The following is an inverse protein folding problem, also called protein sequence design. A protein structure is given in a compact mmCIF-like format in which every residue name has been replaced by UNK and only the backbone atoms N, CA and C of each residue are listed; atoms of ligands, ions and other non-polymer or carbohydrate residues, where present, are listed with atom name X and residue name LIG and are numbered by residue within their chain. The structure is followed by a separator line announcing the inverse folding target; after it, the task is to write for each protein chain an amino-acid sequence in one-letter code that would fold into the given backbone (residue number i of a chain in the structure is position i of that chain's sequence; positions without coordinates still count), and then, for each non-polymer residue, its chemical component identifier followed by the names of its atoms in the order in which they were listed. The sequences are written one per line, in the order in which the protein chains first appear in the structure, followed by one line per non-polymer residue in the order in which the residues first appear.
data_IF_064479266892
#
_entry.id   IF_064479266892
#
_cell.length_a   1.000
_cell.length_b   1.000
_cell.length_c   1.000
_cell.angle_alpha   90.00
_cell.angle_beta   90.00
_cell.angle_gamma   90.00
#
_symmetry.space_group_name_H-M   'P 1'
#
loop_
_entity.id
_entity.type
_entity.pdbx_description
1 polymer ?
#
# COMPACT_ATOMS: atom_id res chain seq x y z
N UNK A 1 11.10 22.43 32.12
CA UNK A 1 10.82 22.80 33.66
C UNK A 1 9.92 21.09 34.14
N UNK A 2 10.23 20.52 34.92
CA UNK A 2 9.53 18.83 34.90
C UNK A 2 9.32 19.60 36.32
N UNK A 3 7.19 19.45 36.11
CA UNK A 3 6.71 19.56 37.22
C UNK A 3 6.20 18.38 37.88
N UNK A 4 6.89 18.11 39.55
CA UNK A 4 6.72 17.17 40.46
C UNK A 4 5.34 16.93 41.25
N UNK A 5 5.01 15.96 41.51
CA UNK A 5 3.75 16.07 42.41
C UNK A 5 4.58 15.99 43.75
N UNK A 6 3.84 16.65 44.98
CA UNK A 6 4.22 15.52 46.50
C UNK A 6 3.75 14.33 46.60
N UNK A 7 4.32 13.31 47.31
CA UNK A 7 3.55 12.24 47.55
C UNK A 7 2.90 11.73 48.03
N UNK A 8 1.79 12.81 48.72
CA UNK A 8 0.97 12.69 49.06
C UNK A 8 -0.17 12.72 48.33
N UNK A 9 0.01 13.90 46.71
CA UNK A 9 -1.14 13.84 45.88
C UNK A 9 -1.93 13.22 45.64
N UNK A 10 -2.93 12.54 45.16
CA UNK A 10 -4.24 11.91 44.87
C UNK A 10 -4.78 12.98 43.77
N UNK A 11 -5.42 11.97 42.91
CA UNK A 11 -6.08 12.09 41.80
C UNK A 11 -7.17 11.53 42.02
N UNK A 12 -8.67 12.18 41.90
CA UNK A 12 -9.66 11.49 42.21
C UNK A 12 -10.18 12.10 40.33
N UNK A 13 -10.97 10.89 39.79
CA UNK A 13 -11.35 11.36 38.56
C UNK A 13 -12.73 10.44 38.44
N UNK A 14 -13.76 10.73 37.30
CA UNK A 14 -14.92 10.25 37.66
C UNK A 14 -14.96 10.73 35.79
N UNK A 15 -15.22 9.43 34.88
CA UNK A 15 -15.92 9.59 33.80
C UNK A 15 -17.16 10.06 33.41
N UNK A 16 -17.78 10.31 32.92
CA UNK A 16 -19.45 10.77 32.40
C UNK A 16 -19.33 10.43 30.70
N UNK A 17 -19.44 8.99 30.34
CA UNK A 17 -19.75 9.02 28.75
C UNK A 17 -20.44 9.68 28.65
N UNK A 18 -20.29 10.41 26.93
CA UNK A 18 -21.36 11.21 26.29
C UNK A 18 -22.20 10.39 25.65
N UNK A 19 -23.38 9.88 26.03
CA UNK A 19 -24.56 9.35 25.57
C UNK A 19 -25.34 8.56 26.76
N UNK A 20 -25.14 8.69 27.78
CA UNK A 20 -25.84 7.93 28.65
C UNK A 20 -27.36 9.32 29.19
N UNK A 21 -28.43 9.52 28.65
CA UNK A 21 -29.76 10.11 28.50
C UNK A 21 -30.42 9.81 30.02
N UNK A 22 -29.58 10.20 30.76
CA UNK A 22 -30.09 10.17 32.64
C UNK A 22 -29.21 10.15 33.35
N UNK A 23 -28.00 10.64 33.70
CA UNK A 23 -26.62 10.80 34.42
C UNK A 23 -27.12 12.25 34.90
N UNK A 24 -27.42 13.04 35.87
CA UNK A 24 -27.34 14.09 36.54
C UNK A 24 -26.06 14.50 36.35
N UNK A 25 -25.23 15.71 35.64
CA UNK A 25 -24.55 16.53 35.81
C UNK A 25 -24.12 16.57 37.41
N UNK A 26 -22.70 17.31 37.69
CA UNK A 26 -22.40 17.01 38.99
C UNK A 26 -22.86 19.11 39.69
N UNK A 27 -23.00 18.81 40.54
CA UNK A 27 -23.56 20.16 41.52
C UNK A 27 -22.69 21.00 41.45
N UNK A 28 -23.60 22.25 40.59
CA UNK A 28 -22.27 23.77 40.81
C UNK A 28 -21.46 23.86 41.64
N UNK A 29 -22.21 23.49 42.89
CA UNK A 29 -20.92 23.37 44.58
C UNK A 29 -19.55 22.37 44.10
N UNK A 30 -20.26 21.38 43.76
CA UNK A 30 -18.84 20.30 43.45
C UNK A 30 -17.97 20.45 42.11
N UNK A 31 -18.73 21.39 41.11
CA UNK A 31 -17.65 21.45 39.68
C UNK A 31 -16.84 22.95 40.20
N UNK A 32 -17.28 23.67 40.96
CA UNK A 32 -16.04 24.40 41.63
C UNK A 32 -15.08 23.93 42.40
N UNK A 33 -15.06 22.70 42.88
CA UNK A 33 -14.49 22.09 43.59
C UNK A 33 -13.38 21.62 42.63
N UNK A 34 -13.26 20.93 41.67
CA UNK A 34 -12.62 20.11 40.71
C UNK A 34 -11.95 20.76 39.48
N UNK A 35 -11.16 20.48 38.78
CA UNK A 35 -10.40 20.85 37.75
C UNK A 35 -11.49 20.17 36.49
N UNK A 36 -12.29 20.12 35.45
CA UNK A 36 -12.97 20.19 34.74
C UNK A 36 -11.98 19.66 33.53
N UNK A 37 -11.64 18.96 32.43
CA UNK A 37 -10.67 18.87 31.25
C UNK A 37 -11.95 18.19 30.16
N UNK A 38 -12.33 18.89 29.41
CA UNK A 38 -13.35 18.32 28.33
C UNK A 38 -12.06 17.75 27.34
N UNK A 39 -12.37 16.72 26.96
CA UNK A 39 -11.41 15.93 25.64
C UNK A 39 -12.57 15.05 24.65
N UNK A 40 -12.55 16.18 23.35
CA UNK A 40 -12.67 15.90 22.42
C UNK A 40 -12.88 14.41 22.37
N UNK A 41 -14.17 14.47 21.52
CA UNK A 41 -14.15 12.98 20.50
C UNK A 41 -12.70 13.00 19.81
N UNK A 42 -12.43 11.70 19.22
CA UNK A 42 -11.24 11.28 18.68
C UNK A 42 -11.75 11.49 17.47
N UNK A 43 -11.68 11.89 16.27
CA UNK A 43 -12.51 12.43 15.28
C UNK A 43 -10.81 12.39 13.97
N UNK A 44 -10.12 12.60 14.32
CA UNK A 44 -8.77 12.73 13.58
C UNK A 44 -7.94 11.09 13.48
N UNK A 45 -7.90 10.87 12.27
CA UNK A 45 -7.73 9.53 12.10
C UNK A 45 -6.27 9.06 12.87
N UNK A 46 -5.36 10.89 12.85
CA UNK A 46 -3.43 10.63 13.03
C UNK A 46 -3.74 10.52 14.43
N UNK A 47 -4.97 11.45 15.57
CA UNK A 47 -4.96 10.77 16.66
C UNK A 47 -5.08 9.57 17.05
N UNK A 48 -5.74 8.77 16.50
CA UNK A 48 -6.77 7.47 16.50
C UNK A 48 -5.37 6.85 16.63
N UNK A 49 -4.48 6.94 15.17
CA UNK A 49 -3.33 6.36 15.04
C UNK A 49 -1.88 6.30 16.12
N UNK A 50 -2.01 7.83 16.55
CA UNK A 50 -1.01 8.18 17.92
C UNK A 50 -1.41 7.32 19.13
N UNK A 51 -2.66 7.38 19.53
CA UNK A 51 -3.29 6.42 20.29
C UNK A 51 -2.94 4.21 20.61
N UNK A 52 -3.13 4.02 19.18
CA UNK A 52 -2.46 2.87 18.49
C UNK A 52 -1.12 2.38 18.96
N UNK A 53 -0.19 3.47 18.35
CA UNK A 53 1.19 3.11 18.27
C UNK A 53 1.86 3.44 20.11
N UNK A 54 1.31 4.19 21.01
CA UNK A 54 1.16 4.39 22.08
C UNK A 54 0.69 2.75 22.71
N UNK A 55 -0.30 2.44 22.86
CA UNK A 55 -1.10 1.54 23.08
C UNK A 55 -0.08 -0.48 22.97
N UNK A 56 0.82 -0.01 21.69
CA UNK A 56 1.59 -1.20 21.17
C UNK A 56 2.97 -0.92 21.58
N UNK A 57 3.58 0.04 22.02
CA UNK A 57 4.43 0.47 22.69
C UNK A 57 4.68 0.11 24.33
N UNK A 58 3.36 0.26 25.09
CA UNK A 58 3.10 -0.06 26.43
C UNK A 58 3.51 -1.69 26.74
N UNK A 59 2.97 -2.49 26.01
CA UNK A 59 2.45 -3.79 25.97
C UNK A 59 3.66 -4.89 25.27
N UNK A 60 4.60 -4.66 24.70
CA UNK A 60 5.36 -4.98 24.01
C UNK A 60 6.92 -5.62 24.44
N UNK A 61 7.94 -6.17 24.63
CA UNK A 61 9.15 -6.31 24.47
C UNK A 61 9.78 -5.47 23.19
N UNK A 62 10.74 -4.48 23.61
CA UNK A 62 11.11 -3.55 22.94
C UNK A 62 11.73 -3.94 21.26
N UNK A 63 11.80 -5.02 21.06
CA UNK A 63 12.47 -5.80 19.30
C UNK A 63 11.23 -6.20 18.60
N UNK A 64 10.28 -6.40 18.90
CA UNK A 64 8.67 -6.20 17.93
C UNK A 64 7.89 -5.06 17.60
N UNK A 65 8.23 -3.86 18.68
CA UNK A 65 7.20 -2.97 18.19
C UNK A 65 7.80 -1.79 17.16
N UNK A 66 8.47 -1.59 16.95
CA UNK A 66 8.86 -1.04 15.38
C UNK A 66 8.72 -1.18 14.39
N UNK A 67 8.81 -2.24 13.45
CA UNK A 67 8.10 -3.00 12.53
C UNK A 67 6.65 -3.16 12.82
N UNK A 68 6.03 -3.01 14.09
CA UNK A 68 4.68 -3.11 14.21
C UNK A 68 3.70 -1.90 14.17
N UNK A 69 4.95 -0.55 14.69
CA UNK A 69 3.90 0.55 14.52
C UNK A 69 3.82 1.11 13.37
N UNK A 70 4.50 0.68 12.38
CA UNK A 70 4.59 0.94 10.54
C UNK A 70 3.95 0.37 10.57
N UNK A 71 3.73 -0.87 10.03
CA UNK A 71 2.54 -2.01 9.74
C UNK A 71 1.24 -1.92 10.24
N UNK A 72 1.15 -1.04 11.24
CA UNK A 72 -0.20 -0.74 12.05
C UNK A 72 -0.58 0.26 11.47
N UNK A 73 0.07 1.85 11.35
CA UNK A 73 0.26 3.02 10.61
C UNK A 73 -0.65 2.43 9.40
N UNK A 74 0.38 2.21 8.32
CA UNK A 74 -0.18 0.95 7.25
C UNK A 74 -1.72 1.30 6.49
N UNK A 75 -1.94 -0.06 7.68
CA UNK A 75 -2.76 -0.60 7.61
C UNK A 75 -4.19 0.09 8.24
N UNK A 76 -4.15 1.21 9.51
CA UNK A 76 -5.12 1.60 10.09
C UNK A 76 -5.77 2.82 8.89
N UNK A 77 -4.64 3.45 8.71
CA UNK A 77 -4.87 4.51 7.34
C UNK A 77 -5.49 3.99 6.27
N UNK A 78 -4.89 2.70 5.77
CA UNK A 78 -5.46 1.76 4.43
C UNK A 78 -6.92 1.62 4.81
N UNK A 79 -7.18 0.94 5.34
CA UNK A 79 -8.45 0.55 6.23
C UNK A 79 -9.54 1.85 6.45
N UNK A 80 -8.74 2.99 7.19
CA UNK A 80 -9.39 4.63 7.24
C UNK A 80 -9.71 4.90 6.25
N UNK A 81 -9.17 4.55 4.86
CA UNK A 81 -8.77 5.75 3.28
C UNK A 81 -9.92 5.02 2.49
N UNK A 82 -9.69 2.81 2.61
CA UNK A 82 -10.43 2.51 1.37
C UNK A 82 -11.97 2.49 2.40
N UNK A 83 -12.44 3.11 3.43
CA UNK A 83 -13.51 2.81 3.99
C UNK A 83 -13.98 4.46 3.89
N UNK A 84 -13.08 5.34 3.53
CA UNK A 84 -13.74 7.14 4.07
C UNK A 84 -13.85 7.69 2.91
N UNK A 85 -13.03 6.98 1.80
CA UNK A 85 -12.73 8.13 0.04
C UNK A 85 -12.68 7.03 -0.79
N UNK A 86 -13.72 5.46 -0.52
CA UNK A 86 -14.22 4.78 -1.66
C UNK A 86 -15.73 5.38 -1.99
N UNK A 87 -15.65 4.43 -3.61
CA UNK A 87 -17.40 5.15 -3.85
C UNK A 87 -18.47 4.30 -2.97
N UNK A 88 -17.64 3.61 -2.19
CA UNK A 88 -18.74 2.12 -1.29
C UNK A 88 -19.29 3.27 0.37
N UNK A 89 -18.23 4.20 0.83
CA UNK A 89 -18.59 4.88 1.91
C UNK A 89 -19.56 6.58 1.50
N UNK A 90 -18.98 6.72 0.11
CA UNK A 90 -19.92 8.03 -0.17
C UNK A 90 -21.76 7.14 -0.33
N UNK A 91 -21.90 6.35 -0.66
CA UNK A 91 -23.53 5.51 -0.33
C UNK A 91 -23.66 4.62 0.94
N UNK A 92 -23.12 4.72 1.51
CA UNK A 92 -23.23 3.82 3.06
C UNK A 92 -22.43 4.51 4.54
N UNK A 93 -23.09 5.58 5.20
CA UNK A 93 -22.47 6.42 6.27
C UNK A 93 -21.59 5.16 7.63
N UNK A 94 -21.29 4.16 6.85
CA UNK A 94 -21.46 2.78 8.20
C UNK A 94 -20.44 2.16 7.70
N UNK A 95 -19.09 2.66 7.95
CA UNK A 95 -17.73 1.73 8.15
C UNK A 95 -16.34 2.07 8.94
N UNK A 96 -16.55 2.97 9.86
CA UNK A 96 -15.41 3.61 10.77
C UNK A 96 -15.53 2.70 11.52
N UNK A 97 -13.67 2.64 11.93
CA UNK A 97 -13.05 1.69 12.68
C UNK A 97 -13.42 2.38 14.25
N UNK A 98 -14.17 1.52 14.55
CA UNK A 98 -14.15 3.00 16.34
C UNK A 98 -12.71 2.31 17.35
N UNK A 99 -12.17 3.43 17.83
CA UNK A 99 -11.18 3.70 18.95
C UNK A 99 -11.15 2.04 19.78
N UNK A 100 -12.38 1.30 20.22
CA UNK A 100 -12.41 0.06 20.71
C UNK A 100 -11.90 -0.77 19.15
N UNK A 101 -12.37 -0.74 18.77
CA UNK A 101 -12.02 -2.19 17.45
C UNK A 101 -10.42 -1.97 16.94
N UNK A 102 -9.65 -0.44 17.05
CA UNK A 102 -8.72 -0.69 16.91
C UNK A 102 -7.95 -0.56 18.34
N UNK A 103 -8.05 -1.09 19.85
CA UNK A 103 -7.40 -1.12 20.59
C UNK A 103 -7.70 -2.67 20.83
N UNK A 104 -8.49 -3.25 20.77
CA UNK A 104 -9.06 -4.97 20.44
C UNK A 104 -7.61 -5.20 19.63
N UNK A 105 -7.48 -4.56 18.35
CA UNK A 105 -6.36 -5.13 17.62
C UNK A 105 -4.99 -5.67 18.43
N UNK A 106 -4.89 -4.26 18.62
CA UNK A 106 -3.19 -3.56 19.50
C UNK A 106 -3.32 -4.59 20.31
N UNK A 107 -4.54 -4.88 20.96
CA UNK A 107 -4.78 -5.99 22.31
C UNK A 107 -4.29 -7.51 21.90
N UNK A 108 -5.13 -7.86 20.72
CA UNK A 108 -4.66 -8.73 20.14
C UNK A 108 -2.93 -9.20 19.72
N UNK A 109 -2.62 -8.36 18.97
CA UNK A 109 -1.66 -8.26 18.40
C UNK A 109 -0.19 -8.80 19.53
N UNK A 110 -0.32 -7.55 20.77
CA UNK A 110 0.99 -7.34 21.66
C UNK A 110 0.19 -8.92 22.77
N UNK A 111 -0.51 -9.54 21.99
CA UNK A 111 -0.74 -10.85 23.39
C UNK A 111 -0.41 -12.18 22.44
N UNK A 112 -0.63 -11.74 21.17
CA UNK A 112 -0.55 -13.42 20.58
C UNK A 112 1.15 -13.54 20.46
N UNK A 113 1.40 -14.26 20.96
CA UNK A 113 3.31 -15.36 20.87
C UNK A 113 3.56 -16.34 19.79
N UNK A 114 2.01 -16.17 19.56
CA UNK A 114 2.28 -18.43 18.79
C UNK A 114 2.39 -17.38 16.72
N UNK A 115 1.84 -16.78 16.70
CA UNK A 115 2.18 -16.40 15.20
C UNK A 115 3.28 -15.00 14.67
N UNK A 116 3.33 -15.47 13.74
CA UNK A 116 4.39 -14.28 13.08
C UNK A 116 3.65 -12.73 13.18
N UNK A 117 4.75 -12.21 13.29
CA UNK A 117 4.02 -10.87 13.00
C UNK A 117 3.00 -10.26 11.88
N UNK A 118 3.31 -10.73 10.72
CA UNK A 118 2.24 -10.59 9.56
C UNK A 118 1.26 -11.26 9.75
N UNK A 119 1.01 -12.40 10.21
CA UNK A 119 0.03 -13.37 10.32
C UNK A 119 -0.78 -12.86 11.56
N UNK A 120 -0.52 -12.28 12.68
CA UNK A 120 -0.91 -11.85 14.14
C UNK A 120 -1.47 -10.26 13.29
N UNK A 121 -1.00 -9.71 12.88
CA UNK A 121 -1.65 -8.24 12.14
C UNK A 121 -3.28 -9.03 11.08
N UNK A 122 -2.60 -9.92 10.45
CA UNK A 122 -3.61 -10.23 9.32
C UNK A 122 -4.86 -10.60 10.67
N UNK A 123 -4.88 -11.55 11.32
CA UNK A 123 -5.60 -12.13 11.60
C UNK A 123 -6.43 -11.19 13.13
N UNK A 124 -5.58 -10.11 13.63
CA UNK A 124 -6.70 -9.19 14.53
C UNK A 124 -7.61 -8.57 13.01
N UNK A 125 -6.79 -8.19 12.11
CA UNK A 125 -7.83 -7.17 11.48
C UNK A 125 -8.97 -7.80 10.52
N UNK A 126 -9.10 -9.19 10.83
CA UNK A 126 -9.92 -10.29 10.97
C UNK A 126 -11.08 -10.26 11.49
N UNK A 127 -10.53 -10.38 12.58
CA UNK A 127 -11.18 -10.60 14.18
C UNK A 127 -12.03 -8.77 14.04
N UNK A 128 -11.22 -7.65 13.94
CA UNK A 128 -11.67 -6.60 14.15
C UNK A 128 -12.58 -5.73 13.34
N UNK A 129 -12.14 -6.29 11.81
CA UNK A 129 -12.81 -5.59 10.86
C UNK A 129 -13.99 -6.49 9.54
N UNK A 130 -13.02 -7.70 9.49
CA UNK A 130 -13.88 -8.22 8.65
C UNK A 130 -14.76 -9.31 8.97
N UNK A 131 -14.96 -9.98 10.43
CA UNK A 131 -16.05 -10.32 10.89
C UNK A 131 -17.10 -9.95 11.59
N UNK A 132 -16.92 -8.70 11.90
CA UNK A 132 -17.69 -7.40 12.11
C UNK A 132 -18.66 -6.57 11.10
N UNK A 133 -17.89 -7.06 9.90
CA UNK A 133 -18.49 -6.39 8.68
C UNK A 133 -20.35 -7.04 8.48
N UNK A 134 -21.38 -6.01 8.27
CA UNK A 134 -22.96 -6.24 8.53
C UNK A 134 -22.98 -6.92 9.91
N UNK A 135 -22.88 -6.33 10.96
CA UNK A 135 -23.06 -6.62 12.71
C UNK A 135 -23.22 -5.09 13.00
N UNK A 136 -23.65 -5.15 14.43
CA UNK A 136 -24.62 -3.85 14.69
C UNK A 136 -23.39 -3.26 15.28
N UNK A 137 -23.52 -1.88 14.49
CA UNK A 137 -22.37 -1.31 14.59
C UNK A 137 -21.07 -0.81 13.86
N UNK A 138 -21.41 -1.86 12.70
CA UNK A 138 -20.14 -1.62 11.63
C UNK A 138 -20.57 -2.31 10.10
N UNK A 139 -21.55 -1.32 9.53
CA UNK A 139 -21.82 -2.10 7.95
C UNK A 139 -23.34 -2.22 8.47
N UNK A 140 -23.66 -2.19 9.23
CA UNK A 140 -25.20 -2.85 9.55
C UNK A 140 -26.59 -2.00 8.64
N UNK A 141 -26.14 -1.35 7.67
CA UNK A 141 -26.99 -0.66 6.62
C UNK A 141 -26.70 -1.16 5.33
N UNK A 142 -25.60 -2.23 5.17
CA UNK A 142 -25.12 -2.64 3.89
C UNK A 142 -25.98 -3.64 3.73
N UNK A 143 -26.06 -4.04 2.15
CA UNK A 143 -26.86 -5.21 1.59
C UNK A 143 -25.86 -6.21 1.70
N UNK A 144 -26.38 -7.40 2.30
CA UNK A 144 -25.12 -8.88 2.29
C UNK A 144 -24.09 -8.73 1.14
N UNK A 145 -25.01 -8.49 -0.12
CA UNK A 145 -24.15 -8.85 -1.21
C UNK A 145 -23.12 -7.98 -1.49
N UNK A 146 -23.39 -6.20 -1.07
CA UNK A 146 -21.99 -5.49 -0.72
C UNK A 146 -21.69 -5.93 0.70
N UNK A 147 -21.59 -6.53 1.64
CA UNK A 147 -20.62 -6.58 2.42
C UNK A 147 -19.96 -7.97 2.16
N UNK A 148 -20.70 -8.96 1.45
CA UNK A 148 -19.28 -9.90 1.08
C UNK A 148 -18.90 -9.73 0.16
N UNK A 149 -18.94 -8.44 -1.15
CA UNK A 149 -18.10 -8.56 -1.81
C UNK A 149 -16.91 -7.45 -1.32
N UNK A 150 -17.10 -6.57 0.09
CA UNK A 150 -16.38 -5.46 0.81
C UNK A 150 -15.37 -6.70 1.04
N UNK A 151 -16.12 -7.47 2.18
CA UNK A 151 -15.33 -8.55 2.70
C UNK A 151 -13.78 -9.68 2.00
N UNK A 152 -14.58 -9.58 0.53
CA UNK A 152 -13.67 -10.14 -0.34
C UNK A 152 -12.38 -9.74 -0.53
N UNK A 153 -12.98 -8.39 -0.85
CA UNK A 153 -11.71 -6.95 -1.73
C UNK A 153 -10.91 -7.09 -0.23
N UNK A 154 -11.17 -6.95 0.77
CA UNK A 154 -10.30 -6.41 1.99
C UNK A 154 -9.54 -7.71 2.56
N UNK A 155 -10.10 -8.54 1.99
CA UNK A 155 -9.21 -9.78 2.86
C UNK A 155 -8.31 -10.21 1.85
N UNK A 156 -8.42 -10.21 0.59
CA UNK A 156 -7.25 -9.92 -0.31
C UNK A 156 -6.40 -9.02 0.14
N UNK A 157 -6.44 -7.68 0.26
CA UNK A 157 -5.69 -6.65 0.90
C UNK A 157 -4.92 -6.67 2.02
N UNK A 158 -5.81 -7.62 3.27
CA UNK A 158 -5.43 -7.52 4.43
C UNK A 158 -4.38 -9.33 4.14
N UNK A 159 -4.46 -10.11 3.50
CA UNK A 159 -3.30 -11.42 3.02
C UNK A 159 -2.51 -10.85 2.05
N UNK A 160 -2.51 -9.61 1.54
CA UNK A 160 -1.08 -9.25 0.72
C UNK A 160 -0.16 -9.17 1.37
N UNK A 161 1.05 -9.15 0.75
CA UNK A 161 2.66 -8.87 1.24
C UNK A 161 2.71 -7.30 1.60
N UNK A 162 3.09 -7.22 2.94
CA UNK A 162 3.62 -5.91 3.32
C UNK A 162 4.88 -4.71 2.35
N UNK A 163 4.80 -4.02 1.95
CA UNK A 163 5.78 -3.55 1.07
C UNK A 163 6.98 -2.60 2.34
N UNK A 164 7.44 -2.81 2.72
CA UNK A 164 7.79 -1.59 3.56
C UNK A 164 9.79 -2.00 3.10
N UNK A 165 9.91 -2.18 1.67
CA UNK A 165 11.35 -1.78 1.19
C UNK A 165 11.42 -2.19 -0.06
N UNK A 166 11.33 -0.54 -0.99
CA UNK A 166 11.30 -1.06 -2.02
C UNK A 166 12.92 -1.01 -3.22
N UNK A 167 13.05 -1.65 -3.93
CA UNK A 167 14.14 -1.68 -5.04
C UNK A 167 14.16 -0.46 -5.79
N UNK A 168 14.41 0.61 -6.48
CA UNK A 168 14.06 1.25 -7.95
C UNK A 168 15.83 1.01 -8.54
N UNK A 169 14.36 0.41 -9.69
CA UNK A 169 15.51 0.11 -10.91
C UNK A 169 15.42 0.91 -12.21
N UNK A 170 15.83 2.33 -11.41
CA UNK A 170 16.08 3.19 -12.29
C UNK A 170 16.81 4.42 -11.74
N UNK A 171 17.18 5.43 -12.38
CA UNK A 171 17.79 6.30 -12.09
C UNK A 171 17.17 7.70 -12.38
N UNK A 172 18.11 8.96 -11.98
CA UNK A 172 17.40 10.67 -12.45
C UNK A 172 16.66 10.97 -12.14
N UNK A 173 15.62 11.66 -12.61
CA UNK A 173 14.15 12.42 -12.56
C UNK A 173 13.13 11.33 -11.62
N UNK A 174 12.97 9.94 -12.37
CA UNK A 174 12.19 9.49 -11.95
C UNK A 174 12.23 8.20 -10.58
N UNK A 175 13.48 7.83 -10.17
CA UNK A 175 13.82 8.03 -9.22
C UNK A 175 13.52 8.73 -7.83
N UNK A 176 13.97 10.11 -7.94
CA UNK A 176 14.04 10.91 -7.24
C UNK A 176 12.14 11.75 -7.04
N UNK A 177 11.65 11.53 -8.13
CA UNK A 177 10.03 11.47 -7.72
C UNK A 177 9.37 10.15 -6.85
N UNK A 178 9.89 9.33 -7.32
CA UNK A 178 9.22 7.97 -6.79
C UNK A 178 9.47 8.28 -5.32
N UNK A 179 11.11 8.58 -5.05
CA UNK A 179 11.18 8.28 -3.21
C UNK A 179 10.39 9.79 -2.80
N UNK A 180 10.50 10.96 -3.39
CA UNK A 180 9.58 11.90 -3.21
C UNK A 180 8.76 11.93 -2.39
N UNK A 181 7.77 11.06 -3.49
CA UNK A 181 6.34 10.88 -3.97
C UNK A 181 5.76 9.92 -2.49
N UNK A 182 6.45 8.75 -2.16
CA UNK A 182 6.10 7.72 -1.47
C UNK A 182 6.36 8.65 -0.18
N UNK A 183 7.81 8.87 0.41
CA UNK A 183 7.97 9.90 1.63
C UNK A 183 7.02 10.66 2.34
N UNK A 184 6.55 11.50 1.19
CA UNK A 184 5.40 12.42 1.26
C UNK A 184 4.64 12.23 1.81
N UNK A 185 4.30 10.94 0.83
CA UNK A 185 2.65 10.24 1.95
C UNK A 185 3.18 9.56 2.94
N UNK A 186 4.03 8.67 3.29
CA UNK A 186 4.80 8.34 4.33
C UNK A 186 4.36 9.15 5.36
N UNK A 187 5.23 10.26 5.27
CA UNK A 187 5.35 11.21 6.39
C UNK A 187 3.52 12.06 6.64
N UNK A 188 2.90 12.36 5.63
CA UNK A 188 1.21 12.54 5.86
C UNK A 188 0.54 11.88 6.25
N UNK A 189 0.78 10.17 6.32
CA UNK A 189 -0.19 9.51 6.46
C UNK A 189 0.53 8.62 7.66
N UNK A 190 1.96 8.95 8.97
CA UNK A 190 2.50 8.03 9.82
C UNK A 190 3.11 8.81 10.34
N UNK A 191 2.91 9.98 10.19
CA UNK A 191 3.92 11.20 10.97
C UNK A 191 5.69 10.61 10.56
N UNK A 192 5.99 10.00 9.87
CA UNK A 192 7.34 9.27 9.76
C UNK A 192 7.69 9.19 8.06
N UNK A 193 8.62 10.04 7.73
CA UNK A 193 8.87 9.85 6.40
C UNK A 193 9.42 8.31 5.96
N UNK A 194 10.52 7.97 6.82
CA UNK A 194 11.38 6.59 6.80
C UNK A 194 10.59 5.43 6.56
N UNK A 195 9.50 5.31 6.37
CA UNK A 195 8.39 4.10 7.02
C UNK A 195 8.42 3.02 5.43
N UNK A 196 9.30 3.27 4.32
CA UNK A 196 9.32 2.61 3.72
C UNK A 196 10.49 2.97 3.01
N UNK A 197 12.02 1.86 2.94
CA UNK A 197 13.36 1.89 2.76
C UNK A 197 13.49 2.04 1.87
N UNK A 198 14.42 2.56 0.69
CA UNK A 198 15.00 2.69 -0.66
C UNK A 198 16.02 2.29 -0.84
N UNK A 199 16.15 0.87 -1.07
CA UNK A 199 17.32 0.61 -2.00
C UNK A 199 17.78 1.42 -3.18
N UNK A 200 18.57 1.61 -3.97
CA UNK A 200 18.95 2.00 -5.22
C UNK A 200 19.82 1.37 -6.19
N UNK A 201 19.85 0.95 -7.71
CA UNK A 201 20.72 1.23 -8.38
C UNK A 201 21.82 1.91 -8.67
N UNK A 202 23.07 2.10 -8.63
CA UNK A 202 23.87 3.05 -9.14
C UNK A 202 24.96 2.66 -9.57
N UNK A 203 25.13 3.54 -11.45
CA UNK A 203 26.43 3.14 -11.54
C UNK A 203 27.39 3.99 -11.30
N UNK A 204 28.82 3.69 -11.88
CA UNK A 204 29.91 4.78 -11.59
C UNK A 204 29.63 5.55 -11.66
N UNK A 205 28.70 6.11 -13.36
CA UNK A 205 28.41 7.42 -13.83
C UNK A 205 27.78 8.20 -13.04
N UNK A 206 26.55 7.99 -12.61
CA UNK A 206 26.21 8.46 -11.36
C UNK A 206 26.09 8.88 -10.06
N UNK A 207 27.01 7.88 -9.72
CA UNK A 207 27.86 8.51 -8.63
C UNK A 207 28.96 9.41 -8.85
N UNK A 208 29.55 9.24 -10.06
CA UNK A 208 30.51 10.86 -10.47
C UNK A 208 29.77 12.08 -10.44
N UNK A 209 28.63 11.36 -10.91
CA UNK A 209 27.94 13.02 -10.92
C UNK A 209 27.34 13.23 -9.65
N UNK A 210 27.40 12.57 -8.65
CA UNK A 210 26.42 12.98 -7.65
C UNK A 210 25.07 13.38 -7.54
N UNK A 211 24.59 12.15 -8.14
CA UNK A 211 23.07 12.13 -8.74
C UNK A 211 22.03 12.09 -7.08
N UNK A 212 21.39 13.01 -6.98
CA UNK A 212 20.37 13.35 -6.20
C UNK A 212 19.85 12.11 -5.51
N UNK A 213 19.03 10.92 -6.26
CA UNK A 213 18.48 9.95 -5.88
C UNK A 213 19.52 8.94 -4.91
N UNK A 214 20.86 9.32 -4.98
CA UNK A 214 21.49 8.22 -4.23
C UNK A 214 21.52 8.75 -3.13
N UNK A 215 21.80 9.88 -3.04
CA UNK A 215 21.59 10.44 -1.35
C UNK A 215 20.51 10.53 -1.20
N UNK A 216 19.51 10.95 -1.27
CA UNK A 216 17.70 10.51 -1.04
C UNK A 216 17.58 8.79 -0.84
N UNK A 217 18.62 8.28 -1.41
CA UNK A 217 17.74 6.61 -1.07
C UNK A 217 18.68 6.11 0.15
N UNK A 218 17.96 5.46 1.09
CA UNK A 218 18.09 4.70 2.27
C UNK A 218 19.71 3.76 2.24
N UNK A 219 19.88 3.10 1.01
CA UNK A 219 20.92 2.26 0.56
C UNK A 219 21.03 2.01 -1.03
N UNK A 220 22.19 2.24 -1.44
CA UNK A 220 22.60 1.90 -2.83
C UNK A 220 23.47 0.68 -2.70
N UNK A 221 23.01 0.02 -4.42
CA UNK A 221 24.15 -0.97 -4.69
C UNK A 221 24.50 -0.47 -5.88
N UNK A 222 25.82 -0.42 -6.40
CA UNK A 222 26.60 -0.13 -7.08
C UNK A 222 26.35 -1.26 -8.03
N UNK A 223 26.31 -0.85 -9.25
CA UNK A 223 25.91 -1.71 -10.79
C UNK A 223 27.18 -1.53 -11.79
N UNK A 224 26.99 -2.32 -13.10
CA UNK A 224 27.36 -1.78 -14.07
C UNK A 224 27.41 -0.74 -15.03
N UNK A 225 28.33 -0.01 -15.48
CA UNK A 225 28.00 1.29 -16.16
C UNK A 225 28.01 1.12 -17.49
N UNK A 226 28.27 2.11 -18.03
CA UNK A 226 27.92 2.09 -19.65
C UNK A 226 26.71 2.23 -20.48
N UNK A 227 26.32 1.23 -21.02
CA UNK A 227 24.93 1.18 -21.68
C UNK A 227 23.59 0.85 -20.78
N UNK A 228 22.73 0.84 -20.54
CA UNK A 228 21.57 0.82 -19.79
C UNK A 228 21.12 -0.76 -19.89
N UNK A 229 21.62 -1.28 -21.37
CA UNK A 229 21.77 -2.86 -20.89
C UNK A 229 22.66 -3.46 -20.20
N UNK A 230 23.43 -3.02 -19.64
CA UNK A 230 24.22 -3.14 -18.69
C UNK A 230 23.63 -3.49 -16.89
N UNK A 231 22.47 -2.52 -16.86
CA UNK A 231 22.35 -2.24 -15.60
C UNK A 231 20.55 -1.51 -15.47
N UNK A 232 19.99 -0.81 -15.87
CA UNK A 232 18.74 -0.24 -15.29
C UNK A 232 17.88 -1.25 -16.47
N UNK A 233 18.21 -1.75 -17.34
CA UNK A 233 17.22 -2.39 -18.37
C UNK A 233 18.13 -4.09 -18.43
N UNK A 234 18.78 -4.46 -17.40
CA UNK A 234 19.27 -5.85 -17.44
C UNK A 234 18.57 -6.17 -16.08
N UNK A 235 17.36 -7.22 -16.53
CA UNK A 235 16.57 -8.02 -15.75
C UNK A 235 16.92 -8.75 -14.38
N UNK A 236 18.25 -9.33 -15.36
CA UNK A 236 19.10 -10.25 -14.28
C UNK A 236 19.50 -9.61 -13.55
N UNK A 237 20.82 -8.40 -13.60
CA UNK A 237 21.06 -7.83 -12.80
C UNK A 237 19.78 -6.90 -11.72
N UNK A 238 18.85 -6.51 -12.11
CA UNK A 238 17.65 -6.15 -11.13
C UNK A 238 17.43 -7.28 -10.09
N UNK A 239 17.03 -8.88 -10.62
CA UNK A 239 16.55 -9.55 -10.10
C UNK A 239 18.00 -9.90 -8.98
N UNK A 240 18.98 -10.36 -9.39
CA UNK A 240 19.88 -10.57 -8.41
C UNK A 240 20.47 -9.21 -7.51
N UNK A 241 20.08 -7.75 -7.69
CA UNK A 241 20.32 -6.96 -6.36
C UNK A 241 18.89 -6.95 -5.82
N UNK A 242 17.91 -7.24 -6.48
CA UNK A 242 16.40 -7.30 -5.73
C UNK A 242 16.76 -8.33 -4.70
N UNK A 243 16.84 -9.76 -4.89
CA UNK A 243 16.99 -10.70 -4.29
C UNK A 243 18.38 -10.56 -2.96
N UNK A 244 19.60 -9.80 -3.28
CA UNK A 244 20.45 -9.70 -2.56
C UNK A 244 19.93 -8.86 -1.60
N UNK A 245 19.67 -8.00 -1.55
CA UNK A 245 19.32 -6.55 -0.78
C UNK A 245 17.83 -7.44 -0.05
N UNK A 246 16.96 -8.27 -0.07
CA UNK A 246 15.77 -8.81 0.52
C UNK A 246 14.98 -7.93 0.67
N UNK A 247 14.26 -7.12 -0.62
CA UNK A 247 13.80 -6.01 -1.01
C UNK A 247 12.14 -6.97 -1.13
N UNK A 248 11.19 -5.95 -0.61
CA UNK A 248 9.60 -6.13 -1.05
C UNK A 248 9.11 -6.22 -2.32
N UNK A 249 9.87 -5.13 -3.04
CA UNK A 249 9.28 -4.62 -4.02
C UNK A 249 9.85 -4.29 -5.27
N UNK A 250 9.59 -3.77 -6.00
CA UNK A 250 10.61 -3.60 -7.13
C UNK A 250 9.74 -2.70 -8.07
N UNK A 251 10.61 -0.97 -8.38
CA UNK A 251 9.65 0.03 -8.98
C UNK A 251 10.59 0.48 -9.88
N UNK A 252 10.14 0.24 -11.55
CA UNK A 252 11.02 0.53 -12.39
C UNK A 252 10.54 2.04 -13.42
N UNK A 253 9.66 2.38 -12.96
CA UNK A 253 8.90 3.88 -13.27
C UNK A 253 8.91 3.97 -14.60
N UNK A 254 9.65 5.01 -15.57
CA UNK A 254 9.53 4.70 -17.05
C UNK A 254 11.14 4.92 -17.77
N UNK A 255 11.10 4.09 -18.65
CA UNK A 255 12.20 3.68 -19.11
C UNK A 255 12.99 2.25 -19.10
N UNK A 256 14.24 2.32 -19.83
CA UNK A 256 14.99 1.01 -19.12
C UNK A 256 14.10 -0.42 -19.06
N UNK A 257 13.87 -0.81 -18.05
CA UNK A 257 13.19 -2.54 -17.84
C UNK A 257 11.70 -2.42 -17.49
N UNK A 258 10.97 -0.49 -17.62
CA UNK A 258 9.79 -0.82 -17.28
C UNK A 258 8.47 -1.54 -17.87
N UNK A 259 9.14 -1.62 -19.48
CA UNK A 259 7.94 -1.94 -20.26
C UNK A 259 8.56 -3.63 -20.50
N UNK A 260 9.47 -3.89 -20.01
CA UNK A 260 9.79 -5.54 -20.06
C UNK A 260 8.95 -6.62 -19.44
N UNK A 261 8.45 -7.36 -19.88
CA UNK A 261 7.54 -8.17 -19.17
C UNK A 261 8.00 -9.38 -18.69
N UNK A 262 9.47 -9.36 -19.01
CA UNK A 262 10.34 -10.18 -18.18
C UNK A 262 10.76 -10.30 -17.16
N UNK A 263 10.58 -8.82 -16.48
CA UNK A 263 10.96 -7.90 -14.81
C UNK A 263 9.56 -8.63 -14.18
N UNK A 264 8.45 -8.20 -14.34
CA UNK A 264 7.71 -8.60 -13.17
C UNK A 264 7.30 -10.20 -13.35
N UNK A 265 7.66 -11.24 -14.26
CA UNK A 265 7.56 -12.81 -14.42
C UNK A 265 9.30 -13.32 -13.53
N UNK A 266 10.01 -12.51 -13.79
CA UNK A 266 11.07 -13.30 -12.84
C UNK A 266 11.36 -12.41 -11.43
N UNK A 267 10.41 -11.33 -11.45
CA UNK A 267 10.14 -11.03 -9.58
C UNK A 267 9.35 -11.94 -8.86
N UNK A 268 7.84 -12.09 -9.61
CA UNK A 268 6.99 -13.50 -9.03
C UNK A 268 7.61 -14.62 -9.20
N UNK A 269 8.63 -15.20 -9.66
CA UNK A 269 9.15 -16.39 -9.55
C UNK A 269 10.17 -16.71 -8.31
N UNK A 270 10.76 -15.33 -7.52
CA UNK A 270 11.45 -15.46 -6.39
C UNK A 270 11.04 -15.70 -5.16
N UNK A 271 11.29 -16.68 -4.24
CA UNK A 271 11.01 -16.85 -3.11
C UNK A 271 11.96 -16.43 -1.87
N UNK A 272 11.48 -15.44 -1.07
CA UNK A 272 10.30 -14.48 -1.03
C UNK A 272 9.71 -14.30 -2.19
N UNK A 273 8.27 -13.92 -2.55
CA UNK A 273 8.06 -13.61 -3.80
C UNK A 273 8.23 -11.91 -3.86
N UNK A 274 8.87 -11.35 -4.31
CA UNK A 274 8.78 -9.77 -5.11
C UNK A 274 8.24 -9.40 -5.90
N UNK A 275 7.19 -7.97 -5.17
CA UNK A 275 6.64 -7.17 -5.91
C UNK A 275 7.03 -6.60 -6.89
N UNK A 276 6.27 -6.40 -8.23
CA UNK A 276 7.12 -5.68 -9.45
C UNK A 276 5.22 -4.49 -8.96
N UNK A 277 5.67 -2.53 -8.76
CA UNK A 277 5.43 -1.88 -8.92
C UNK A 277 4.52 -1.42 -10.06
N UNK A 278 3.80 -1.92 -10.67
CA UNK A 278 3.35 -1.78 -12.47
C UNK A 278 2.66 -3.05 -12.74
N UNK A 279 2.07 -2.83 -13.96
CA UNK A 279 1.12 -4.32 -14.51
C UNK A 279 2.26 -5.44 -14.35
N UNK A 280 1.26 -6.89 -14.29
CA UNK A 280 1.89 -7.78 -14.48
C UNK A 280 2.40 -8.30 -16.08
N UNK A 281 3.38 -9.16 -15.98
CA UNK A 281 3.95 -9.60 -17.55
C UNK A 281 3.09 -10.22 -18.66
N UNK A 282 1.80 -10.74 -18.12
CA UNK A 282 0.73 -10.79 -19.24
C UNK A 282 -0.14 -9.73 -19.29
N UNK A 283 -0.32 -8.85 -18.61
CA UNK A 283 -1.03 -7.23 -18.84
C UNK A 283 0.17 -6.44 -19.77
N UNK A 284 0.97 -6.55 -19.57
CA UNK A 284 1.91 -5.89 -20.53
C UNK A 284 2.47 -6.42 -22.07
N UNK A 285 2.64 -7.89 -22.02
CA UNK A 285 2.24 -8.95 -23.35
C UNK A 285 0.88 -8.77 -24.19
N UNK A 286 -0.07 -8.35 -23.50
CA UNK A 286 -1.41 -7.91 -24.12
C UNK A 286 -1.35 -6.58 -24.95
N UNK A 287 -0.99 -5.96 -23.90
CA UNK A 287 -0.96 -4.11 -24.46
C UNK A 287 0.14 -3.33 -24.19
N UNK A 288 1.61 -3.99 -24.50
CA UNK A 288 2.54 -3.65 -24.58
C UNK A 288 3.19 -2.78 -25.80
N UNK A 289 2.58 -3.70 -27.17
CA UNK A 289 2.62 -2.79 -27.99
C UNK A 289 1.59 -2.55 -29.01
N UNK A 290 1.45 -1.49 -29.86
CA UNK A 290 0.12 -0.44 -30.55
C UNK A 290 -0.41 -1.66 -31.43
N UNK A 291 0.03 -2.33 -31.93
CA UNK A 291 -0.86 -3.19 -32.83
C UNK A 291 -1.26 -4.04 -32.05
N UNK A 292 -1.02 -4.80 -31.01
CA UNK A 292 -2.32 -5.88 -30.92
C UNK A 292 -2.58 -4.93 -29.43
N UNK A 293 -2.39 -3.89 -28.70
CA UNK A 293 -3.08 -2.85 -27.81
C UNK A 293 -4.34 -2.13 -28.64
N UNK A 294 -4.28 -1.82 -30.03
CA UNK A 294 -5.21 -1.28 -30.89
C UNK A 294 -6.06 -2.33 -31.31
N UNK A 295 -6.05 -3.51 -31.24
CA UNK A 295 -6.76 -4.45 -31.76
C UNK A 295 -7.38 -5.25 -30.70
N UNK A 296 -6.73 -5.15 -29.27
CA UNK A 296 -7.41 -5.39 -27.92
C UNK A 296 -8.29 -4.06 -27.43
N UNK A 297 -8.35 -3.05 -27.72
CA UNK A 297 -9.34 -1.61 -27.62
C UNK A 297 -10.33 -2.07 -29.07
N UNK A 298 -9.96 -2.09 -30.18
CA UNK A 298 -11.29 -2.45 -31.12
C UNK A 298 -12.24 -3.58 -30.75
N UNK A 299 -11.46 -4.52 -29.47
CA UNK A 299 -12.54 -5.73 -29.17
C UNK A 299 -13.42 -5.29 -28.33
N UNK A 300 -12.98 -4.68 -27.69
CA UNK A 300 -13.57 -3.61 -26.25
C UNK A 300 -14.84 -2.12 -26.74
N UNK A 301 -14.87 -2.16 -28.27
CA UNK A 301 -15.69 -1.14 -28.69
C UNK A 301 -15.18 -0.05 -28.59
N UNK A 302 -13.89 -0.09 -28.20
CA UNK A 302 -13.06 1.76 -27.46
C UNK A 302 -12.98 2.13 -29.17
N UNK A 303 -12.89 3.78 -29.59
CA UNK A 303 -13.03 4.21 -30.66
C UNK A 303 -10.97 4.26 -30.96
N UNK A 304 -10.75 4.01 -32.01
CA UNK A 304 -8.91 3.85 -32.56
C UNK A 304 -9.20 4.63 -33.65
N UNK A 305 -7.94 5.24 -34.10
CA UNK A 305 -7.20 6.23 -35.19
C UNK A 305 -7.16 5.70 -36.35
N UNK A 306 -7.51 5.90 -37.41
CA UNK A 306 -7.68 4.90 -38.59
C UNK A 306 -6.37 4.18 -38.50
N UNK A 307 -6.20 3.34 -38.99
CA UNK A 307 -4.89 2.24 -39.21
C UNK A 307 -4.51 1.12 -40.23
N UNK A 308 -4.08 0.56 -40.36
CA UNK A 308 -3.67 -0.59 -41.51
C UNK A 308 -4.73 -1.51 -40.55
N UNK A 309 -5.00 -1.80 -39.31
CA UNK A 309 -5.23 -2.72 -38.42
C UNK A 309 -6.82 -2.20 -38.33
N UNK A 310 -7.42 -1.01 -38.93
CA UNK A 310 -8.58 -0.88 -39.34
C UNK A 310 -9.25 -2.12 -38.92
N UNK A 311 -11.03 -2.40 -37.78
CA UNK A 311 -11.56 -3.19 -38.13
C UNK A 311 -10.84 -4.74 -37.73
N UNK A 312 -10.25 -5.01 -36.92
CA UNK A 312 -9.74 -5.77 -36.39
C UNK A 312 -9.67 -6.14 -35.08
N UNK A 313 -10.53 -6.98 -34.61
CA UNK A 313 -11.06 -7.40 -33.17
C UNK A 313 -11.01 -8.62 -32.35
N UNK A 314 -10.70 -9.18 -33.47
CA UNK A 314 -10.64 -11.05 -33.00
C UNK A 314 -9.36 -10.88 -32.26
N UNK A 315 -9.85 -11.35 -30.48
CA UNK A 315 -9.08 -11.58 -29.70
C UNK A 315 -9.21 -13.61 -29.09
N UNK A 316 -7.39 -14.29 -29.31
CA UNK A 316 -7.84 -15.50 -28.08
C UNK A 316 -7.72 -15.09 -26.81
N UNK A 317 -7.98 -16.16 -25.55
CA UNK A 317 -7.50 -16.11 -24.44
C UNK A 317 -6.60 -17.20 -24.54
N UNK A 318 -5.49 -16.55 -23.99
CA UNK A 318 -3.98 -17.46 -23.65
C UNK A 318 -4.47 -18.82 -22.61
N UNK A 319 -3.88 -19.79 -23.10
CA UNK A 319 -3.71 -20.91 -21.82
C UNK A 319 -3.63 -20.67 -20.58
N UNK A 320 -2.92 -19.43 -20.03
CA UNK A 320 -2.48 -18.46 -18.64
C UNK A 320 -3.61 -17.92 -18.63
N UNK A 321 -4.50 -18.17 -19.18
CA UNK A 321 -5.90 -16.80 -18.45
C UNK A 321 -5.99 -15.84 -19.16
N UNK A 322 -5.24 -14.67 -19.64
CA UNK A 322 -5.19 -13.45 -20.13
C UNK A 322 -5.51 -13.63 -22.02
N UNK A 323 -5.23 -11.95 -21.81
CA UNK A 323 -6.05 -11.72 -23.39
C UNK A 323 -4.88 -11.61 -24.63
N UNK A 324 -4.47 -12.30 -25.90
CA UNK A 324 -4.10 -12.31 -26.54
C UNK A 324 -4.27 -11.91 -27.83
N UNK A 325 -3.62 -11.18 -29.26
CA UNK A 325 -4.19 -11.43 -30.53
C UNK A 325 -3.10 -12.88 -31.00
N UNK A 326 -3.77 -12.98 -32.44
CA UNK A 326 -3.22 -14.48 -32.41
C UNK A 326 -2.21 -13.74 -34.08
N UNK A 327 -1.40 -14.33 -34.12
CA UNK A 327 -0.18 -14.17 -34.89
C UNK A 327 -1.03 -13.75 -36.48
N UNK A 328 -1.66 -14.53 -36.64
CA UNK A 328 -2.66 -14.06 -38.07
C UNK A 328 -3.24 -13.13 -37.86
N UNK A 329 -3.68 -13.12 -37.18
CA UNK A 329 -4.52 -11.53 -37.08
C UNK A 329 -3.66 -10.39 -36.96
N UNK A 330 -2.46 -10.40 -36.15
CA UNK A 330 -1.32 -9.58 -35.86
C UNK A 330 -0.62 -8.92 -37.66
N UNK A 331 -0.94 -9.96 -38.15
CA UNK A 331 -0.01 -10.19 -39.52
C UNK A 331 -0.65 -9.26 -40.34
N UNK A 332 -1.78 -9.13 -40.50
CA UNK A 332 -3.08 -8.69 -41.23
C UNK A 332 -2.70 -7.13 -40.58
N UNK A 333 -2.42 -6.95 -39.88
CA UNK A 333 -2.44 -5.55 -39.86
C UNK A 333 -0.64 -4.78 -39.99
N UNK A 334 0.07 -5.48 -39.93
CA UNK A 334 1.32 -5.32 -40.31
C UNK A 334 1.78 -5.00 -41.57
N UNK A 335 2.55 -3.56 -42.49
CA UNK A 335 2.67 -4.21 -43.52
C UNK A 335 3.99 -4.84 -43.62
N UNK A 336 3.85 -5.58 -45.01
CA UNK A 336 4.81 -6.16 -44.89
C UNK A 336 6.12 -6.41 -46.27
N UNK A 337 5.82 -5.16 -46.74
CA UNK A 337 7.13 -4.54 -48.06
C UNK A 337 6.86 -3.19 -48.12
N UNK A 338 7.75 -2.25 -48.54
CA UNK A 338 7.75 -0.38 -48.26
C UNK A 338 7.16 0.02 -50.10
N UNK A 339 6.19 -1.14 -50.53
CA UNK A 339 5.97 -1.07 -52.48
C UNK A 339 5.87 0.84 -52.07
N UNK A 340 6.94 1.19 -52.89
CA UNK A 340 7.35 2.63 -53.74
C UNK A 340 5.93 2.89 -54.12
N UNK A 341 5.09 3.35 -54.03
CA UNK A 341 4.15 4.07 -55.24
C UNK A 341 4.87 5.11 -55.90
#
# INVERSE_FOLDING_TARGET
MQITARLSFQISATMNPGGDFGKRELSPALRNRFTEIWVPLVLDPRDRFAVYCDRLSRKANHQRVTSVNEKMGGAHYLIFRVFSKSPISAQFSACELSLRDGLAWCDFISSCSLLSLALTFVHGAQMTVLDRLGTAGFGQDLPASSARHLRSCLSSFICRTVITKILIANNGIAAVKEIRSVRKWAYETFGRERVIDFVVMATPEDLKVNADYIRMADRYVEVPGGSNNNNYANVDVIFDVAERAGVHAVWAGWGHASENPRLPDALVASKPKIIFIGPPGSAMRSLGDKISSTIVAQSAQVPTMAWSGSSLSATKTSAQGYLTVADEVYKKACVTDVEVV
#
